data_IF_065251813430
#
_entry.id   IF_065251813430
#
_cell.length_a   1.000
_cell.length_b   1.000
_cell.length_c   1.000
_cell.angle_alpha   90.00
_cell.angle_beta   90.00
_cell.angle_gamma   90.00
#
_symmetry.space_group_name_H-M   'P 1'
#
loop_
_entity.id
_entity.type
_entity.pdbx_description
1 polymer ?
#
# COMPACT_ATOMS: atom_id res chain seq x y z
N UNK A 1 -25.20 20.70 8.33
CA UNK A 1 -25.51 19.30 8.34
C UNK A 1 -24.29 18.49 8.18
N UNK A 2 -23.56 17.94 9.52
CA UNK A 2 -22.37 17.15 9.27
C UNK A 2 -22.84 16.05 8.59
N UNK A 3 -22.34 15.54 7.44
CA UNK A 3 -22.45 14.19 6.80
C UNK A 3 -21.14 13.22 7.18
N UNK A 4 -22.19 12.13 8.41
CA UNK A 4 -20.93 11.38 9.06
C UNK A 4 -20.46 9.82 8.19
N UNK A 5 -20.21 10.66 6.69
CA UNK A 5 -19.29 9.28 5.91
C UNK A 5 -18.43 9.23 6.56
N UNK A 6 -18.05 7.86 6.95
CA UNK A 6 -16.77 7.54 7.30
C UNK A 6 -16.41 6.63 6.50
N UNK A 7 -16.92 5.76 5.76
CA UNK A 7 -16.11 5.04 4.93
C UNK A 7 -16.72 5.09 3.29
N UNK A 8 -15.77 4.87 2.64
CA UNK A 8 -16.04 5.03 0.56
C UNK A 8 -15.65 4.21 0.23
N UNK A 9 -16.57 3.38 -0.54
CA UNK A 9 -16.01 1.71 -1.39
C UNK A 9 -16.33 2.07 -2.96
N UNK A 10 -15.34 2.26 -3.47
CA UNK A 10 -15.08 1.86 -4.83
C UNK A 10 -15.11 0.94 -5.47
N UNK A 11 -14.70 -0.54 -4.37
CA UNK A 11 -13.96 -1.63 -4.46
C UNK A 11 -14.62 -2.66 -6.03
N UNK A 12 -13.59 -2.43 -6.93
CA UNK A 12 -14.53 -3.40 -7.73
C UNK A 12 -14.85 -2.37 -8.94
N UNK A 13 -15.22 -1.29 -9.17
CA UNK A 13 -15.78 -0.54 -9.77
C UNK A 13 -14.24 0.05 -10.55
N UNK A 14 -14.41 -0.49 -11.95
CA UNK A 14 -13.83 0.07 -12.58
C UNK A 14 -13.80 1.79 -13.43
N UNK A 15 -12.75 2.84 -12.54
CA UNK A 15 -13.21 4.00 -12.89
C UNK A 15 -11.77 4.17 -14.00
N UNK A 16 -12.43 5.18 -15.05
CA UNK A 16 -11.69 5.88 -16.39
C UNK A 16 -10.69 6.98 -15.44
N UNK A 17 -9.36 7.24 -15.92
CA UNK A 17 -8.62 8.15 -15.07
C UNK A 17 -9.24 9.48 -14.87
N UNK A 18 -9.86 10.06 -15.73
CA UNK A 18 -10.75 11.52 -15.34
C UNK A 18 -11.56 11.42 -14.63
N UNK A 19 -12.57 10.15 -14.04
CA UNK A 19 -13.23 9.96 -13.17
C UNK A 19 -12.67 9.44 -11.44
N UNK A 20 -11.41 8.77 -11.58
CA UNK A 20 -11.14 8.83 -10.90
C UNK A 20 -10.03 10.24 -10.45
N UNK A 21 -9.64 11.04 -11.19
CA UNK A 21 -9.47 12.24 -11.06
C UNK A 21 -10.34 12.85 -10.39
N UNK A 22 -10.80 13.02 -11.06
CA UNK A 22 -11.92 13.94 -10.52
C UNK A 22 -12.85 13.87 -8.90
N UNK A 23 -12.94 12.41 -8.84
CA UNK A 23 -12.96 12.10 -7.34
C UNK A 23 -12.43 12.24 -6.51
N UNK A 24 -10.91 11.71 -6.32
CA UNK A 24 -9.83 11.59 -5.51
C UNK A 24 -9.45 13.80 -5.36
N UNK A 25 -9.68 14.56 -6.21
CA UNK A 25 -9.83 15.98 -6.13
C UNK A 25 -10.77 16.22 -5.30
N UNK A 26 -12.12 16.06 -5.52
CA UNK A 26 -13.14 16.31 -4.74
C UNK A 26 -13.05 15.84 -3.35
N UNK A 27 -12.62 14.45 -3.34
CA UNK A 27 -12.48 14.13 -1.33
C UNK A 27 -11.35 14.54 -1.00
N UNK A 28 -10.18 15.33 -1.65
CA UNK A 28 -8.61 16.12 -1.31
C UNK A 28 -9.77 17.38 -0.81
N UNK A 29 -10.84 18.12 -1.43
CA UNK A 29 -11.07 19.43 -0.79
C UNK A 29 -12.48 19.20 0.12
N UNK A 30 -12.68 17.75 0.04
CA UNK A 30 -13.54 18.01 1.24
C UNK A 30 -12.81 18.18 2.88
N UNK A 31 -13.69 19.19 3.15
CA UNK A 31 -12.97 19.53 5.01
C UNK A 31 -13.90 18.82 5.78
N UNK A 32 -15.26 18.43 4.89
CA UNK A 32 -15.97 18.10 6.19
C UNK A 32 -16.01 16.16 6.49
N UNK A 33 -15.00 15.76 5.36
CA UNK A 33 -15.07 14.23 5.74
C UNK A 33 -13.98 13.52 6.38
N UNK A 34 -13.03 14.32 6.98
CA UNK A 34 -11.94 14.22 7.48
C UNK A 34 -11.67 13.70 8.91
N UNK A 35 -11.05 12.37 9.18
CA UNK A 35 -11.01 11.58 8.65
C UNK A 35 -11.66 10.32 8.24
N UNK A 36 -11.34 9.77 6.98
CA UNK A 36 -12.28 8.84 6.07
C UNK A 36 -11.58 7.49 6.09
N UNK A 37 -12.58 6.29 5.90
CA UNK A 37 -11.64 5.12 4.76
C UNK A 37 -12.17 5.39 3.17
N UNK A 38 -11.14 4.99 2.87
CA UNK A 38 -11.43 5.22 1.40
C UNK A 38 -10.52 3.74 0.49
N UNK A 39 -11.58 2.88 -0.20
CA UNK A 39 -11.39 1.64 -0.44
C UNK A 39 -11.91 1.97 -1.88
N UNK A 40 -10.28 1.96 -2.52
CA UNK A 40 -10.17 1.95 -4.19
C UNK A 40 -9.89 0.60 -5.07
N UNK A 41 -9.64 -0.47 -4.20
CA UNK A 41 -9.47 -1.81 -4.73
C UNK A 41 -10.12 -2.30 -5.79
N UNK A 42 -9.42 -2.93 -6.86
CA UNK A 42 -9.77 -3.32 -8.24
C UNK A 42 -10.17 -2.04 -8.98
N UNK A 43 -10.28 -1.04 -9.24
CA UNK A 43 -10.66 0.19 -9.60
C UNK A 43 -10.01 0.63 -10.93
N UNK A 44 -8.29 0.58 -11.28
CA UNK A 44 -7.26 1.01 -11.53
C UNK A 44 -7.34 0.46 -12.94
N UNK A 45 -7.73 1.39 -13.82
CA UNK A 45 -7.15 1.01 -15.41
C UNK A 45 -5.76 1.07 -16.08
N UNK A 46 -5.53 0.41 -16.82
CA UNK A 46 -3.80 0.32 -17.80
C UNK A 46 -4.39 2.47 -17.30
N UNK A 47 -3.37 3.18 -17.11
CA UNK A 47 -2.96 4.50 -16.92
C UNK A 47 -3.43 4.79 -15.72
N UNK A 48 -4.25 4.67 -14.94
CA UNK A 48 -5.04 5.31 -13.47
C UNK A 48 -3.37 5.26 -12.38
N UNK A 49 -2.32 4.77 -12.75
CA UNK A 49 -1.75 4.69 -11.36
C UNK A 49 -0.55 6.28 -11.11
N UNK A 50 -0.54 6.61 -12.72
CA UNK A 50 -0.17 8.21 -13.10
C UNK A 50 -1.76 9.22 -12.42
N UNK A 51 -2.49 8.89 -12.38
CA UNK A 51 -3.59 9.58 -11.70
C UNK A 51 -3.03 9.68 -10.05
N UNK A 52 -3.26 8.29 -9.13
CA UNK A 52 -3.03 7.98 -8.27
C UNK A 52 -1.91 8.43 -7.64
N UNK A 53 -0.91 8.37 -8.28
CA UNK A 53 0.61 9.10 -7.72
C UNK A 53 0.21 10.78 -7.63
N UNK A 54 -0.56 11.69 -8.50
CA UNK A 54 -0.53 12.52 -8.34
C UNK A 54 -1.36 13.18 -7.28
N UNK A 55 -2.43 12.69 -7.05
CA UNK A 55 -4.27 12.93 -6.41
C UNK A 55 -3.77 12.91 -5.10
N UNK A 56 -3.34 11.16 -4.85
CA UNK A 56 -3.26 10.98 -3.63
C UNK A 56 -2.79 11.89 -2.30
N UNK A 57 -1.42 12.43 -2.67
CA UNK A 57 -1.15 13.40 -1.88
C UNK A 57 -1.88 14.60 -1.09
N UNK A 58 -2.89 14.90 -2.03
CA UNK A 58 -3.99 16.24 -1.33
C UNK A 58 -4.71 15.09 -0.74
N UNK A 59 -4.89 13.71 -0.43
CA UNK A 59 -6.12 12.77 0.39
C UNK A 59 -5.36 12.82 1.79
N UNK A 60 -6.84 13.22 3.19
CA UNK A 60 -6.48 12.78 4.25
C UNK A 60 -7.07 11.95 4.78
N UNK A 61 -6.84 10.59 4.33
CA UNK A 61 -7.90 9.37 4.59
C UNK A 61 -7.00 8.78 6.16
N UNK A 62 -7.85 8.46 6.60
CA UNK A 62 -7.35 7.22 8.03
C UNK A 62 -6.85 5.87 7.47
N UNK A 63 -7.63 5.33 6.12
CA UNK A 63 -7.62 3.84 5.56
C UNK A 63 -7.68 4.17 4.48
N UNK A 64 -6.64 3.87 3.84
CA UNK A 64 -6.61 3.44 2.20
C UNK A 64 -6.57 1.99 1.72
N UNK A 65 -7.39 1.43 0.80
CA UNK A 65 -7.38 -0.22 0.02
C UNK A 65 -7.09 0.50 -1.45
N UNK A 66 -5.83 -0.28 -1.57
CA UNK A 66 -5.31 0.35 -3.11
C UNK A 66 -5.00 -1.54 -3.67
N UNK A 67 -5.87 -2.71 -3.02
CA UNK A 67 -5.96 -4.21 -3.47
C UNK A 67 -6.35 -3.82 -4.77
N UNK A 68 -5.37 -5.19 -5.79
CA UNK A 68 -5.85 -5.38 -6.96
C UNK A 68 -5.41 -4.58 -8.30
N UNK A 69 -5.04 -3.57 -8.31
CA UNK A 69 -5.01 -2.27 -8.91
C UNK A 69 -4.10 -2.42 -10.24
N UNK A 70 -3.21 -4.03 -10.02
CA UNK A 70 -1.58 -4.05 -11.49
C UNK A 70 -1.11 -2.44 -11.28
N UNK A 71 -0.57 -2.28 -10.12
CA UNK A 71 0.22 -1.05 -10.54
C UNK A 71 1.93 -1.43 -11.20
N UNK A 72 2.22 -2.76 -11.13
CA UNK A 72 3.50 -2.95 -11.58
C UNK A 72 4.53 -2.09 -11.17
N UNK A 73 5.25 -1.58 -12.29
CA UNK A 73 6.11 -0.33 -12.14
C UNK A 73 5.64 0.78 -12.14
N UNK A 74 4.57 1.03 -11.66
CA UNK A 74 4.17 2.41 -11.47
C UNK A 74 3.71 2.45 -9.89
N UNK A 75 3.83 1.16 -8.70
CA UNK A 75 3.60 1.47 -7.92
C UNK A 75 4.15 2.21 -7.03
N UNK A 76 5.42 1.83 -7.58
CA UNK A 76 6.74 3.25 -6.72
C UNK A 76 6.31 4.58 -6.32
N UNK A 77 5.82 5.55 -7.77
CA UNK A 77 5.22 6.57 -7.65
C UNK A 77 4.06 6.59 -6.79
N UNK A 78 3.62 5.39 -7.04
CA UNK A 78 2.15 5.43 -6.08
C UNK A 78 2.46 5.56 -4.46
N UNK A 79 3.77 4.66 -4.20
CA UNK A 79 3.84 4.57 -2.81
C UNK A 79 4.54 5.68 -2.58
N UNK A 80 5.64 6.90 -3.41
CA UNK A 80 6.13 7.46 -2.44
C UNK A 80 4.85 9.17 -2.15
N UNK A 81 3.45 8.43 -2.86
CA UNK A 81 2.11 9.59 -2.68
C UNK A 81 2.08 9.63 -1.09
N UNK A 82 1.98 7.99 -1.13
CA UNK A 82 1.46 7.51 0.34
C UNK A 82 2.34 7.67 1.05
N UNK A 83 3.69 7.79 0.75
CA UNK A 83 4.55 8.57 1.93
C UNK A 83 4.12 10.04 2.75
N UNK A 84 3.25 10.96 1.87
CA UNK A 84 2.60 12.24 2.09
C UNK A 84 1.63 12.74 3.22
N UNK A 85 0.86 11.44 3.19
CA UNK A 85 -0.52 11.01 3.68
C UNK A 85 -0.13 10.78 5.28
N UNK A 86 0.12 11.90 5.88
CA UNK A 86 0.07 12.29 7.03
C UNK A 86 -0.75 11.49 8.60
N UNK A 87 -1.95 11.54 7.75
CA UNK A 87 -3.57 11.04 8.61
C UNK A 87 -3.63 9.30 8.07
N UNK A 88 -2.79 8.63 7.37
CA UNK A 88 -2.85 7.08 6.55
C UNK A 88 -2.75 6.56 8.50
N UNK A 89 -2.97 5.46 8.44
CA UNK A 89 -3.43 4.80 9.54
C UNK A 89 -2.92 3.19 9.21
N UNK A 90 -4.13 3.01 8.49
CA UNK A 90 -4.06 1.80 7.55
C UNK A 90 -4.11 1.64 5.90
N UNK A 91 -3.21 0.54 5.69
CA UNK A 91 -2.82 0.72 4.31
C UNK A 91 -2.92 -0.74 3.29
N UNK A 92 -3.69 -0.89 2.73
CA UNK A 92 -3.68 -2.17 2.02
C UNK A 92 -3.04 -2.03 -0.08
N UNK A 93 -1.75 -2.71 0.07
CA UNK A 93 -1.60 -2.77 -1.10
C UNK A 93 -1.52 -4.10 -0.95
N UNK A 94 -2.05 -5.06 -0.91
CA UNK A 94 -1.97 -6.95 -1.02
C UNK A 94 -2.53 -6.95 -2.70
N UNK A 95 -2.81 -8.04 -2.73
CA UNK A 95 -3.68 -8.26 -4.19
C UNK A 95 -2.24 -8.77 -5.41
N UNK A 96 -3.21 -8.49 -6.49
CA UNK A 96 -2.24 -8.47 -7.31
C UNK A 96 -1.12 -7.29 -8.24
N UNK A 97 -1.37 -6.24 -7.18
CA UNK A 97 -0.74 -5.30 -7.36
C UNK A 97 0.85 -5.13 -8.25
N UNK A 98 2.15 -6.35 -8.02
CA UNK A 98 2.92 -6.76 -8.53
C UNK A 98 3.51 -7.72 -8.75
N UNK A 99 2.03 -8.70 -9.04
CA UNK A 99 1.81 -10.21 -9.55
C UNK A 99 2.90 -10.48 -10.71
N UNK A 100 2.42 -9.10 -12.10
CA UNK A 100 3.28 -10.00 -13.38
C UNK A 100 4.66 -9.43 -12.88
N UNK A 101 5.07 -8.76 -12.69
CA UNK A 101 6.80 -8.44 -12.13
C UNK A 101 6.94 -9.27 -11.51
N UNK A 102 6.52 -10.00 -10.24
CA UNK A 102 6.70 -11.14 -9.85
C UNK A 102 6.98 -12.34 -10.70
N UNK A 103 6.01 -12.57 -11.80
CA UNK A 103 5.94 -13.93 -12.66
C UNK A 103 7.11 -14.03 -13.75
N UNK A 104 8.03 -12.72 -13.85
CA UNK A 104 8.86 -12.61 -14.96
C UNK A 104 9.69 -12.87 -14.41
N UNK A 105 10.95 -13.55 -15.46
CA UNK A 105 12.05 -13.98 -15.09
C UNK A 105 13.26 -12.93 -15.62
N UNK A 106 12.67 -11.45 -16.04
CA UNK A 106 13.57 -10.65 -16.01
C UNK A 106 14.31 -10.33 -14.38
N UNK A 107 15.34 -9.89 -14.45
CA UNK A 107 16.42 -9.66 -13.39
C UNK A 107 15.67 -8.13 -13.30
N UNK A 108 15.62 -7.29 -14.17
CA UNK A 108 15.25 -5.53 -14.11
C UNK A 108 14.02 -5.69 -13.50
N UNK A 109 12.82 -6.41 -13.77
CA UNK A 109 11.55 -6.62 -12.84
C UNK A 109 11.61 -7.02 -11.28
N UNK A 110 12.76 -7.90 -10.93
CA UNK A 110 12.95 -8.52 -9.88
C UNK A 110 13.36 -7.10 -8.60
N UNK A 111 14.32 -6.71 -9.69
CA UNK A 111 15.00 -5.12 -8.80
C UNK A 111 14.14 -3.97 -8.73
N UNK A 112 13.09 -4.20 -9.82
CA UNK A 112 11.59 -2.99 -9.39
C UNK A 112 11.25 -3.08 -8.35
N UNK A 113 10.95 -4.82 -7.67
CA UNK A 113 10.08 -5.58 -7.09
C UNK A 113 10.83 -4.92 -5.55
N UNK A 114 12.00 -5.36 -5.35
CA UNK A 114 13.00 -5.17 -4.58
C UNK A 114 12.91 -3.29 -3.95
N UNK A 115 12.80 -3.14 -5.07
CA UNK A 115 13.16 -1.70 -4.64
C UNK A 115 11.43 -1.26 -4.02
N UNK A 116 10.59 -1.20 -4.95
CA UNK A 116 9.04 -0.88 -4.30
C UNK A 116 9.12 -1.36 -3.13
N UNK A 117 9.36 -2.80 -2.35
CA UNK A 117 9.37 -3.11 -1.16
C UNK A 117 10.33 -2.27 -0.34
N UNK A 118 11.36 -1.83 -0.66
CA UNK A 118 12.04 -0.83 0.13
C UNK A 118 11.64 0.62 0.27
N UNK A 119 10.74 0.86 -0.59
CA UNK A 119 9.83 1.88 -0.69
C UNK A 119 8.70 2.27 0.54
N UNK A 120 8.11 0.89 0.52
CA UNK A 120 6.88 0.75 1.01
C UNK A 120 7.29 0.20 2.83
N UNK A 121 8.53 -0.02 2.80
CA UNK A 121 9.30 -0.02 4.04
C UNK A 121 9.51 1.50 5.06
N UNK A 122 9.48 2.30 4.01
CA UNK A 122 9.90 4.08 4.50
C UNK A 122 8.89 4.36 4.73
N UNK A 123 7.58 3.63 4.69
CA UNK A 123 6.59 4.07 5.05
C UNK A 123 5.90 3.82 6.39
N UNK A 124 6.24 2.99 6.88
CA UNK A 124 6.86 2.99 8.21
C UNK A 124 7.95 3.19 9.36
N UNK A 125 8.81 3.24 8.53
CA UNK A 125 9.60 3.76 9.30
C UNK A 125 9.88 5.33 9.63
N UNK A 126 11.23 5.97 10.32
CA UNK A 126 10.92 7.14 10.84
C UNK A 126 9.40 8.01 11.14
N UNK A 127 9.37 8.03 12.02
CA UNK A 127 8.11 8.33 13.02
C UNK A 127 6.55 8.23 12.14
N UNK A 128 6.53 7.56 11.62
CA UNK A 128 5.00 7.27 10.57
C UNK A 128 4.26 7.18 11.22
N UNK A 129 2.95 7.59 11.28
CA UNK A 129 1.72 7.13 12.04
C UNK A 129 1.15 6.34 11.25
N UNK A 130 1.79 5.42 10.14
CA UNK A 130 1.11 3.81 10.23
C UNK A 130 1.20 2.82 10.90
N UNK A 131 -0.02 2.38 11.31
CA UNK A 131 -0.25 1.27 11.79
C UNK A 131 -0.80 -0.07 11.65
N UNK A 132 -1.12 -0.63 10.65
CA UNK A 132 -1.71 -1.42 9.80
C UNK A 132 -1.82 -1.18 8.10
N UNK A 133 -0.01 -2.08 8.15
CA UNK A 133 0.19 -2.94 6.76
C UNK A 133 -0.34 -3.74 6.27
N UNK A 134 -1.21 -3.86 4.93
CA UNK A 134 -1.79 -4.72 4.42
C UNK A 134 -1.02 -5.03 3.16
N UNK A 135 -0.32 -6.35 2.78
CA UNK A 135 0.93 -6.82 1.83
C UNK A 135 -0.16 -8.44 1.29
N UNK A 136 -1.20 -9.01 1.56
CA UNK A 136 -1.55 -10.08 1.54
C UNK A 136 -1.27 -10.43 -0.03
N UNK A 137 -1.64 -11.97 -0.01
CA UNK A 137 -1.60 -12.27 -1.91
C UNK A 137 -1.04 -11.53 -2.69
N UNK A 138 -0.16 -11.03 -2.22
CA UNK A 138 1.15 -10.40 -3.39
C UNK A 138 2.36 -11.32 -4.03
N UNK A 139 2.08 -12.41 -3.48
CA UNK A 139 3.58 -13.75 -3.94
C UNK A 139 4.99 -13.09 -3.69
N UNK A 140 4.80 -12.12 -2.56
CA UNK A 140 6.71 -11.79 -2.65
C UNK A 140 7.76 -12.37 -2.23
N UNK A 141 7.28 -13.51 -2.11
CA UNK A 141 8.50 -14.47 -1.39
C UNK A 141 9.73 -13.96 -0.55
N UNK A 142 11.09 -13.85 -1.10
CA UNK A 142 12.10 -14.26 -0.54
C UNK A 142 11.77 -11.70 -0.89
N UNK A 143 11.73 -11.37 -1.25
CA UNK A 143 11.47 -9.94 -1.34
C UNK A 143 11.06 -9.33 -0.44
N UNK A 144 9.96 -9.55 0.59
CA UNK A 144 9.58 -9.78 1.82
C UNK A 144 10.74 -9.56 3.08
N UNK A 145 12.17 -10.08 2.45
CA UNK A 145 13.26 -10.58 3.77
C UNK A 145 13.57 -8.89 4.10
N UNK A 146 13.52 -8.24 3.20
CA UNK A 146 13.98 -6.51 3.71
C UNK A 146 13.50 -6.11 4.90
N UNK A 147 11.67 -6.27 4.32
CA UNK A 147 10.25 -5.82 5.35
C UNK A 147 10.37 -6.29 6.46
N UNK A 148 10.72 -7.59 6.67
CA UNK A 148 11.18 -8.69 7.92
C UNK A 148 12.02 -7.86 8.91
N UNK A 149 13.10 -7.89 8.33
CA UNK A 149 14.17 -7.47 8.54
C UNK A 149 14.05 -5.72 9.91
N UNK A 150 13.56 -4.89 8.95
CA UNK A 150 12.76 -3.82 9.62
C UNK A 150 12.36 -3.65 11.06
N UNK A 151 11.17 -4.92 10.61
CA UNK A 151 10.16 -4.91 11.49
C UNK A 151 10.47 -4.40 12.89
N UNK A 152 12.07 -4.74 13.42
CA UNK A 152 12.44 -4.51 14.91
C UNK A 152 12.72 -3.39 15.00
N UNK A 153 12.58 -2.68 13.81
CA UNK A 153 12.82 -0.77 13.99
C UNK A 153 11.61 -0.65 14.05
N UNK A 154 10.24 -0.92 14.05
CA UNK A 154 9.32 -0.36 13.73
C UNK A 154 8.39 0.54 14.51
N UNK A 155 8.21 1.58 15.00
CA UNK A 155 7.26 2.16 16.43
C UNK A 155 6.41 1.87 16.75
N UNK A 156 5.07 2.30 15.12
CA UNK A 156 4.19 2.57 15.16
C UNK A 156 3.24 1.58 14.43
N UNK A 157 4.14 0.54 13.93
CA UNK A 157 3.10 -0.79 12.80
C UNK A 157 2.46 -1.85 13.91
N UNK A 158 1.35 -1.88 14.38
CA UNK A 158 0.91 -2.90 15.36
C UNK A 158 -0.04 -4.24 14.52
N UNK A 159 -0.28 -3.55 13.01
CA UNK A 159 -0.56 -5.17 12.06
C UNK A 159 0.12 -5.13 11.26
N UNK A 160 0.56 -6.40 10.61
CA UNK A 160 1.02 -6.70 9.74
C UNK A 160 0.94 -7.85 8.86
N UNK A 161 -0.26 -7.57 7.59
CA UNK A 161 -0.33 -8.56 7.12
C UNK A 161 0.37 -9.42 5.61
N UNK A 162 0.91 -10.54 5.86
CA UNK A 162 1.75 -11.09 5.06
C UNK A 162 1.32 -12.08 4.44
N UNK A 163 -0.09 -12.66 4.60
CA UNK A 163 -0.41 -13.70 4.40
C UNK A 163 -0.45 -13.98 3.33
N UNK A 164 -0.26 -15.45 2.30
CA UNK A 164 -0.12 -15.76 0.75
C UNK A 164 1.08 -15.21 0.29
N UNK A 165 2.02 -15.23 0.86
CA UNK A 165 3.10 -14.43 0.23
C UNK A 165 4.42 -15.23 0.07
N UNK A 166 4.57 -16.86 0.00
CA UNK A 166 5.27 -17.81 -0.62
C UNK A 166 6.39 -18.08 -0.01
N UNK A 167 6.26 -16.47 1.46
CA UNK A 167 7.62 -16.76 2.59
C UNK A 167 8.19 -18.15 2.48
N UNK A 168 7.89 -19.17 2.35
CA UNK A 168 8.52 -20.55 2.82
C UNK A 168 9.00 -20.28 4.29
N UNK A 169 10.50 -21.58 4.22
CA UNK A 169 11.13 -21.67 5.24
C UNK A 169 12.13 -20.05 5.83
N UNK A 170 12.68 -19.83 5.12
CA UNK A 170 12.78 -18.46 5.22
C UNK A 170 12.47 -17.44 5.87
N UNK A 171 11.20 -17.09 5.36
CA UNK A 171 10.34 -15.87 5.95
C UNK A 171 10.15 -16.60 7.35
N UNK A 172 10.25 -17.62 7.76
CA UNK A 172 9.70 -17.95 8.97
C UNK A 172 10.65 -18.21 9.74
N UNK A 173 12.26 -18.53 9.59
CA UNK A 173 13.35 -18.13 9.84
C UNK A 173 13.58 -16.47 10.95
N UNK A 174 13.29 -15.60 9.52
CA UNK A 174 13.45 -14.34 9.69
C UNK A 174 12.47 -14.20 10.79
N UNK A 175 11.24 -14.14 10.95
CA UNK A 175 10.03 -13.80 11.54
C UNK A 175 10.33 -14.48 12.62
N UNK A 176 11.01 -15.56 13.27
CA UNK A 176 11.19 -16.26 14.56
C UNK A 176 12.51 -15.09 15.45
N UNK A 177 13.53 -14.48 14.38
CA UNK A 177 14.29 -13.07 15.06
C UNK A 177 13.74 -12.24 15.00
N UNK A 178 12.68 -11.35 14.40
CA UNK A 178 12.10 -10.31 15.14
C UNK A 178 11.25 -10.79 16.00
N UNK A 179 10.53 -11.73 16.19
CA UNK A 179 9.93 -12.26 17.55
C UNK A 179 10.55 -11.86 18.29
N UNK A 180 12.04 -11.87 18.86
CA UNK A 180 12.81 -12.25 19.73
C UNK A 180 13.26 -10.51 19.80
N UNK A 181 13.19 -9.54 19.16
CA UNK A 181 13.41 -8.13 19.44
C UNK A 181 12.24 -7.29 19.91
N UNK A 182 11.35 -7.66 19.91
CA UNK A 182 9.78 -6.68 19.86
C UNK A 182 9.79 -7.36 21.81
N UNK A 183 10.31 -7.59 22.75
CA UNK A 183 10.20 -7.06 23.93
C UNK A 183 11.00 -5.92 24.54
#
# INVERSE_FOLDING_TARGET
MAVNLSHISFANTLLPPDLMKAMLLGLASNQQLKPFHLDISGTCEKTCSSVLEACLTGIQCRSLSLRDNNLETEMQGVVHALANIKTLRRLDLGGANLLALRRSSKQAHAAVVSKTILDVVKLFSDDSPLEELILSDARLGPHLSVLLNTLGAATSLRFLDISNNDLGHFGARILSKVSALAT
#
